data_IF_096427266166
#
_entry.id   IF_096427266166
#
_cell.length_a   1.000
_cell.length_b   1.000
_cell.length_c   1.000
_cell.angle_alpha   90.00
_cell.angle_beta   90.00
_cell.angle_gamma   90.00
#
_symmetry.space_group_name_H-M   'P 1'
#
loop_
_entity.id
_entity.type
_entity.pdbx_description
1 polymer ?
#
# COMPACT_ATOMS: atom_id res chain seq x y z
N UNK A 1 11.69 8.59 8.01
CA UNK A 1 11.51 10.38 6.83
C UNK A 1 11.66 9.55 5.88
N UNK A 2 12.49 8.81 4.93
CA UNK A 2 12.33 8.91 3.50
C UNK A 2 10.24 9.10 3.15
N UNK A 3 9.86 8.00 3.58
CA UNK A 3 8.12 8.06 2.40
C UNK A 3 7.76 9.33 3.18
N UNK A 4 8.42 9.79 4.12
CA UNK A 4 7.49 11.37 3.89
C UNK A 4 8.43 12.38 3.54
N UNK A 5 9.57 12.42 3.05
CA UNK A 5 10.22 13.45 2.46
C UNK A 5 9.44 13.00 1.03
N UNK A 6 9.37 11.79 0.27
CA UNK A 6 8.80 11.78 -0.66
C UNK A 6 7.31 11.95 -0.75
N UNK A 7 6.69 11.74 -0.05
CA UNK A 7 5.15 13.02 0.27
C UNK A 7 5.24 14.05 0.09
N UNK A 8 6.19 14.90 0.98
CA UNK A 8 6.41 16.36 0.52
C UNK A 8 6.78 16.75 -0.93
N UNK A 9 7.80 15.85 -1.51
CA UNK A 9 8.30 16.26 -2.59
C UNK A 9 7.31 16.28 -3.55
N UNK A 10 6.21 15.20 -3.66
CA UNK A 10 5.08 15.04 -4.56
C UNK A 10 4.10 15.93 -4.74
N UNK A 11 3.78 16.49 -3.66
CA UNK A 11 3.01 17.34 -3.43
C UNK A 11 3.58 18.86 -3.92
N UNK A 12 4.94 18.98 -3.45
CA UNK A 12 5.79 20.28 -3.93
C UNK A 12 5.65 20.44 -5.28
N UNK A 13 5.72 19.34 -6.38
CA UNK A 13 5.54 19.24 -7.70
C UNK A 13 4.09 19.22 -7.80
N UNK A 14 3.31 18.52 -7.60
CA UNK A 14 1.78 18.98 -8.09
C UNK A 14 1.40 20.19 -8.00
N UNK A 15 1.99 20.87 -6.68
CA UNK A 15 1.49 22.53 -7.30
C UNK A 15 2.11 23.39 -8.27
N UNK A 16 3.19 22.86 -7.91
CA UNK A 16 4.32 23.24 -9.03
C UNK A 16 3.86 23.37 -10.60
N UNK A 17 3.38 21.92 -10.79
CA UNK A 17 2.98 21.79 -12.33
C UNK A 17 1.74 22.22 -12.59
N UNK A 18 1.01 22.19 -11.06
CA UNK A 18 -0.51 23.16 -11.01
C UNK A 18 -0.40 24.54 -11.84
N UNK A 19 0.39 25.05 -11.44
CA UNK A 19 0.66 26.64 -11.37
C UNK A 19 1.27 27.03 -12.64
N UNK A 20 2.41 26.15 -13.38
CA UNK A 20 2.83 26.13 -14.72
C UNK A 20 1.78 25.74 -16.10
N UNK A 21 1.02 24.75 -15.25
CA UNK A 21 0.30 25.00 -16.77
C UNK A 21 -1.01 25.17 -16.68
N UNK A 22 -1.61 25.73 -15.87
CA UNK A 22 -2.98 25.90 -15.38
C UNK A 22 -3.76 24.66 -15.13
N UNK A 23 -3.07 23.75 -14.75
CA UNK A 23 -3.65 22.60 -14.62
C UNK A 23 -4.24 22.06 -12.97
N UNK A 24 -4.59 21.24 -12.61
CA UNK A 24 -4.77 20.31 -11.46
C UNK A 24 -4.15 19.61 -11.24
N UNK A 25 -3.14 19.25 -10.82
CA UNK A 25 -2.25 17.79 -10.91
C UNK A 25 -2.44 16.97 -9.23
N UNK A 26 -2.57 16.30 -8.95
CA UNK A 26 -3.10 15.44 -8.02
C UNK A 26 -1.88 14.36 -7.61
N UNK A 27 -1.92 14.05 -6.17
CA UNK A 27 -0.91 13.39 -5.85
C UNK A 27 -2.08 11.41 -5.61
N UNK A 28 -1.64 10.67 -6.20
CA UNK A 28 -2.14 9.58 -6.94
C UNK A 28 -1.05 8.46 -5.30
N UNK A 29 -2.19 7.85 -4.84
CA UNK A 29 -1.68 6.78 -3.85
C UNK A 29 -1.69 5.60 -4.08
N UNK A 30 -0.23 4.86 -3.80
CA UNK A 30 -0.33 3.25 -4.43
C UNK A 30 -0.35 2.11 -3.59
N UNK A 31 -1.13 2.55 -2.22
CA UNK A 31 -1.93 1.33 -1.32
C UNK A 31 -2.38 0.56 -1.55
N UNK A 32 -2.75 -0.71 -1.61
CA UNK A 32 -3.58 -1.72 -2.18
C UNK A 32 -4.55 -1.83 -1.27
N UNK A 33 -5.75 -2.48 -0.58
CA UNK A 33 -6.38 -2.65 0.31
C UNK A 33 -5.84 -3.89 1.20
N UNK A 34 -5.17 -4.57 1.07
CA UNK A 34 -4.58 -5.37 2.11
C UNK A 34 -3.07 -4.22 3.14
N UNK A 35 -2.60 -3.60 2.20
CA UNK A 35 -1.40 -2.75 2.73
C UNK A 35 -2.61 -2.20 3.87
N UNK A 36 -3.48 -1.35 3.39
CA UNK A 36 -4.50 -0.55 4.44
C UNK A 36 -5.10 -1.09 5.14
N UNK A 37 -5.39 -2.25 5.13
CA UNK A 37 -6.17 -2.92 6.21
C UNK A 37 -5.71 -3.23 7.27
N UNK A 38 -4.10 -3.75 7.50
CA UNK A 38 -3.53 -4.09 8.32
C UNK A 38 -2.14 -2.49 8.69
N UNK A 39 -2.52 -1.72 7.73
CA UNK A 39 -2.04 -0.45 8.49
C UNK A 39 -0.84 -0.55 7.69
N UNK A 40 -0.06 -1.20 7.29
CA UNK A 40 1.09 -1.26 6.36
C UNK A 40 1.90 0.03 5.64
N UNK A 41 1.60 1.19 6.35
CA UNK A 41 2.20 2.10 5.39
C UNK A 41 2.94 3.58 6.71
N UNK A 42 3.58 4.46 6.73
CA UNK A 42 4.35 5.56 7.15
C UNK A 42 3.11 6.38 7.28
N UNK A 43 2.86 6.70 8.61
CA UNK A 43 1.68 7.72 8.99
C UNK A 43 2.18 9.43 8.73
N UNK A 44 1.77 10.35 7.96
CA UNK A 44 2.25 11.07 6.68
C UNK A 44 3.08 11.06 5.60
N UNK A 45 3.21 10.28 5.40
CA UNK A 45 4.31 9.73 4.35
C UNK A 45 3.68 9.24 3.23
N UNK A 46 3.77 7.74 2.69
CA UNK A 46 2.71 7.73 1.82
C UNK A 46 1.18 7.06 1.67
N UNK A 47 0.66 7.19 2.94
CA UNK A 47 -0.68 7.16 3.02
C UNK A 47 -1.29 8.67 3.22
N UNK A 48 -0.66 9.84 2.60
CA UNK A 48 -1.12 10.95 2.37
C UNK A 48 -1.19 11.10 0.72
N UNK A 49 -2.65 11.19 0.37
CA UNK A 49 -2.78 11.36 -1.17
C UNK A 49 -3.72 12.07 -1.21
N UNK A 50 -4.08 12.48 -2.69
CA UNK A 50 -5.67 13.07 -3.16
C UNK A 50 -6.62 11.79 -3.62
N UNK A 51 -5.95 10.96 -4.37
CA UNK A 51 -6.71 9.73 -4.56
C UNK A 51 -5.79 8.91 -4.67
N UNK A 52 -7.08 7.50 -4.12
CA UNK A 52 -6.17 5.56 -3.84
C UNK A 52 -6.73 5.13 -5.23
N UNK A 53 -5.99 5.11 -6.31
CA UNK A 53 -6.47 4.58 -7.03
C UNK A 53 -6.51 2.62 -7.47
N UNK A 54 -6.10 2.24 -6.46
CA UNK A 54 -6.01 0.65 -6.16
C UNK A 54 -6.33 0.35 -4.60
N UNK A 55 -7.02 1.49 -3.62
CA UNK A 55 -7.12 1.21 -2.20
C UNK A 55 -7.85 -0.37 -2.34
N UNK A 56 -8.97 -0.60 -3.22
CA UNK A 56 -10.04 -1.47 -3.29
C UNK A 56 -9.65 -3.10 -3.54
N UNK A 57 -8.23 -2.97 -3.82
CA UNK A 57 -7.92 -4.08 -5.01
C UNK A 57 -7.00 -4.83 -4.20
N UNK A 58 -6.99 -6.20 -3.68
CA UNK A 58 -6.13 -7.20 -3.02
C UNK A 58 -4.52 -7.10 -3.83
N UNK A 59 -3.83 -7.43 -3.59
CA UNK A 59 -2.52 -8.04 -4.10
C UNK A 59 -2.88 -8.57 -5.46
N UNK A 60 -3.47 -9.69 -5.23
CA UNK A 60 -3.97 -10.79 -6.51
C UNK A 60 -4.69 -9.92 -7.49
N UNK A 61 -5.31 -9.20 -7.25
CA UNK A 61 -6.26 -7.97 -8.34
C UNK A 61 -5.48 -7.05 -8.64
N UNK A 62 -4.11 -6.98 -8.20
CA UNK A 62 -3.46 -5.69 -8.75
C UNK A 62 -2.65 -6.14 -9.78
N UNK A 63 -2.39 -7.57 -9.04
CA UNK A 63 -1.20 -8.08 -10.34
C UNK A 63 -1.81 -8.83 -11.53
N UNK A 64 -3.42 -8.85 -11.57
CA UNK A 64 -4.32 -9.30 -12.12
C UNK A 64 -4.50 -8.30 -13.27
N UNK A 65 -4.64 -6.95 -12.81
CA UNK A 65 -4.95 -5.55 -13.40
C UNK A 65 -3.48 -5.77 -14.02
N UNK A 66 -2.47 -5.61 -13.42
CA UNK A 66 -1.14 -5.53 -14.18
C UNK A 66 -0.98 -5.65 -15.53
N UNK A 67 -1.04 -7.55 -15.15
CA UNK A 67 -1.24 -8.34 -16.35
C UNK A 67 -1.91 -8.16 -18.19
N UNK A 68 -3.12 -7.23 -17.27
CA UNK A 68 -4.21 -6.71 -18.84
C UNK A 68 -3.83 -5.79 -18.63
N UNK A 69 -2.82 -4.35 -18.38
CA UNK A 69 -2.39 -3.44 -19.13
C UNK A 69 -0.69 -3.78 -18.98
N UNK A 70 -0.55 -4.69 -19.26
CA UNK A 70 0.90 -5.53 -19.83
C UNK A 70 1.92 -4.53 -19.34
N UNK A 71 1.75 -4.38 -18.26
CA UNK A 71 3.07 -3.76 -17.36
C UNK A 71 4.10 -5.14 -17.04
N UNK A 72 5.17 -4.45 -17.45
CA UNK A 72 6.66 -5.60 -17.34
C UNK A 72 6.85 -6.12 -16.61
N UNK A 73 7.12 -7.88 -16.93
CA UNK A 73 7.21 -8.68 -15.72
C UNK A 73 7.97 -8.53 -14.39
N UNK A 74 8.98 -7.69 -14.66
CA UNK A 74 9.89 -7.47 -14.01
C UNK A 74 9.78 -6.49 -12.44
N UNK A 75 8.66 -5.43 -13.43
CA UNK A 75 8.17 -4.71 -12.39
C UNK A 75 6.86 -5.23 -11.29
N UNK A 76 6.02 -6.27 -11.98
CA UNK A 76 4.86 -6.62 -11.88
C UNK A 76 5.31 -8.11 -10.89
N UNK A 77 5.90 -8.26 -10.92
CA UNK A 77 5.89 -9.81 -10.51
C UNK A 77 7.54 -9.40 -9.12
N UNK A 78 7.99 -8.15 -8.73
CA UNK A 78 9.26 -7.60 -8.28
C UNK A 78 8.48 -7.98 -6.52
N UNK A 79 9.43 -8.88 -6.20
CA UNK A 79 8.85 -9.06 -4.44
C UNK A 79 8.56 -7.59 -3.81
N UNK A 80 7.14 -7.50 -3.03
CA UNK A 80 7.05 -6.62 -2.36
C UNK A 80 7.94 -5.79 -1.76
N UNK A 81 8.39 -4.82 -1.41
CA UNK A 81 9.40 -3.95 -0.17
C UNK A 81 9.36 -2.68 -0.32
N UNK A 82 9.52 -2.27 1.14
CA UNK A 82 9.77 -0.58 1.12
C UNK A 82 11.03 -0.24 0.25
N UNK A 83 11.60 -1.02 0.07
CA UNK A 83 12.84 -0.49 -0.62
C UNK A 83 14.06 -0.23 0.86
N UNK A 84 13.85 0.02 2.19
CA UNK A 84 14.20 0.74 3.30
C UNK A 84 15.29 -0.25 4.10
N UNK A 85 14.78 -1.91 3.86
CA UNK A 85 15.26 -2.60 5.14
C UNK A 85 15.87 -3.81 4.57
N UNK A 86 15.81 -3.72 3.16
CA UNK A 86 16.50 -5.87 2.50
C UNK A 86 15.34 -6.56 2.44
N UNK A 87 14.55 -6.40 3.60
CA UNK A 87 13.37 -7.76 3.99
C UNK A 87 11.62 -7.55 3.03
N UNK A 88 11.21 -8.34 2.20
CA UNK A 88 10.22 -8.66 2.12
C UNK A 88 8.99 -7.40 2.82
N UNK A 89 8.04 -7.69 2.53
CA UNK A 89 6.91 -6.72 3.64
C UNK A 89 6.29 -7.87 3.99
N UNK A 90 5.91 -9.49 3.67
CA UNK A 90 5.53 -10.41 4.75
C UNK A 90 6.77 -10.92 5.58
N UNK A 91 7.91 -10.47 4.82
CA UNK A 91 9.10 -11.06 6.66
C UNK A 91 8.65 -9.15 7.33
N UNK A 92 8.62 -8.76 7.17
CA UNK A 92 8.23 -7.10 8.59
C UNK A 92 6.61 -7.60 8.90
N UNK A 93 5.45 -8.03 7.99
CA UNK A 93 3.98 -8.05 8.37
C UNK A 93 4.23 -9.54 9.47
N UNK A 94 5.28 -10.68 9.02
CA UNK A 94 5.04 -12.08 9.51
C UNK A 94 3.36 -12.56 9.22
N UNK A 95 3.31 -12.26 8.36
CA UNK A 95 1.66 -12.85 7.39
C UNK A 95 1.93 -12.69 6.26
N UNK A 96 1.41 -13.26 5.24
CA UNK A 96 1.38 -13.34 3.67
C UNK A 96 0.35 -12.78 3.10
N UNK A 97 0.54 -11.73 2.32
CA UNK A 97 -0.55 -10.84 1.78
C UNK A 97 -1.67 -11.76 1.48
N UNK A 98 -1.51 -13.50 0.85
CA UNK A 98 -2.59 -14.17 0.34
C UNK A 98 -3.41 -14.45 2.14
N UNK A 99 -2.91 -14.66 3.28
CA UNK A 99 -3.41 -15.09 4.44
C UNK A 99 -4.39 -13.33 4.89
N UNK A 100 -3.63 -12.28 4.28
CA UNK A 100 -4.47 -11.12 4.75
C UNK A 100 -5.66 -11.51 4.03
N UNK A 101 -5.90 -11.35 2.77
CA UNK A 101 -6.95 -11.41 1.63
C UNK A 101 -8.24 -12.53 1.87
N UNK A 102 -7.51 -13.98 2.14
CA UNK A 102 -8.80 -14.55 2.83
C UNK A 102 -8.87 -14.37 4.15
N UNK A 103 -8.37 -13.84 4.92
CA UNK A 103 -8.95 -13.12 6.49
C UNK A 103 -10.01 -12.01 6.11
N UNK A 104 -10.20 -11.16 5.15
CA UNK A 104 -10.49 -10.33 4.77
C UNK A 104 -12.46 -10.93 3.90
N UNK A 105 -11.95 -12.13 3.40
CA UNK A 105 -13.28 -12.55 3.12
C UNK A 105 -13.76 -13.33 3.71
N UNK A 106 -13.35 -13.69 4.86
CA UNK A 106 -14.05 -14.64 6.06
C UNK A 106 -13.76 -16.35 5.55
N UNK A 107 -12.30 -16.20 4.67
CA UNK A 107 -11.95 -17.47 4.73
C UNK A 107 -11.27 -18.17 5.75
N UNK A 108 -10.89 -19.50 5.72
CA UNK A 108 -10.32 -19.78 7.03
C UNK A 108 -8.61 -19.65 6.95
N UNK A 109 -7.94 -19.00 7.94
CA UNK A 109 -6.97 -18.83 7.92
C UNK A 109 -6.18 -19.72 9.42
N UNK A 110 -4.66 -19.79 9.49
CA UNK A 110 -4.52 -20.35 10.92
C UNK A 110 -3.89 -19.36 12.07
N UNK A 111 -4.62 -19.61 12.91
CA UNK A 111 -4.77 -19.70 14.23
C UNK A 111 -3.69 -18.45 14.11
N UNK A 112 -2.02 -18.78 14.12
CA UNK A 112 -0.71 -17.53 14.37
C UNK A 112 -1.31 -16.52 12.59
N UNK A 113 -1.85 -16.86 11.62
CA UNK A 113 -1.99 -15.66 11.06
C UNK A 113 -2.84 -14.94 11.26
N UNK A 114 -4.41 -15.28 12.04
CA UNK A 114 -5.28 -14.98 12.49
C UNK A 114 -4.75 -13.73 13.70
N UNK A 115 -4.03 -14.12 14.42
CA UNK A 115 -4.09 -13.28 15.47
C UNK A 115 -2.81 -12.16 15.39
N UNK A 116 -1.51 -12.65 14.33
CA UNK A 116 -0.99 -11.37 13.78
C UNK A 116 -1.99 -10.54 13.13
N UNK A 117 -3.15 -10.54 12.04
CA UNK A 117 -3.66 -9.60 11.42
C UNK A 117 -4.61 -8.77 12.37
N UNK A 118 -5.28 -9.40 13.43
CA UNK A 118 -5.98 -8.93 14.31
C UNK A 118 -5.36 -7.62 15.15
N UNK A 119 -4.12 -8.07 15.46
CA UNK A 119 -3.04 -7.34 16.27
C UNK A 119 -2.97 -6.18 15.29
N UNK A 120 -2.45 -6.62 13.95
CA UNK A 120 -1.96 -5.29 13.21
C UNK A 120 -3.41 -4.24 12.69
N UNK A 121 -4.44 -4.65 12.47
CA UNK A 121 -5.53 -4.09 11.99
C UNK A 121 -6.05 -3.10 13.58
N UNK A 122 -5.97 -3.90 15.12
CA UNK A 122 -6.15 -2.97 15.95
C UNK A 122 -5.25 -1.68 16.09
N UNK A 123 -3.74 -2.05 15.90
CA UNK A 123 -2.81 -0.85 15.87
C UNK A 123 -2.83 -0.11 14.61
N UNK A 124 -3.91 -0.16 13.35
CA UNK A 124 -4.11 0.56 12.55
C UNK A 124 -4.98 1.38 12.99
N UNK A 125 -6.39 0.94 13.25
CA UNK A 125 -7.72 1.75 13.92
C UNK A 125 -6.97 2.62 15.00
N UNK A 126 -5.95 2.63 16.10
CA UNK A 126 -5.89 3.42 17.12
C UNK A 126 -4.93 4.31 16.53
N UNK A 127 -4.36 3.89 15.33
CA UNK A 127 -3.00 5.16 15.13
C UNK A 127 -4.19 6.47 14.07
N UNK A 128 -4.89 6.18 13.59
CA UNK A 128 -5.59 6.87 12.96
C UNK A 128 -6.71 7.08 13.79
N UNK A 129 -7.00 7.03 14.55
CA UNK A 129 -7.37 8.38 15.65
C UNK A 129 -7.21 9.28 16.68
#
# INVERSE_FOLDING_TARGET
IKPRLRMATLYYLAALYSALNSKTYLVAGTSNKCELFVGYFTKGGDNVCDIKTIADFTVEQVLAIGEELNVPHNILYKTPSDGLSGKSDEDKLGVTYKAITNYMEGKEVSEKDKKIIERLFFWQKVSLA
#
